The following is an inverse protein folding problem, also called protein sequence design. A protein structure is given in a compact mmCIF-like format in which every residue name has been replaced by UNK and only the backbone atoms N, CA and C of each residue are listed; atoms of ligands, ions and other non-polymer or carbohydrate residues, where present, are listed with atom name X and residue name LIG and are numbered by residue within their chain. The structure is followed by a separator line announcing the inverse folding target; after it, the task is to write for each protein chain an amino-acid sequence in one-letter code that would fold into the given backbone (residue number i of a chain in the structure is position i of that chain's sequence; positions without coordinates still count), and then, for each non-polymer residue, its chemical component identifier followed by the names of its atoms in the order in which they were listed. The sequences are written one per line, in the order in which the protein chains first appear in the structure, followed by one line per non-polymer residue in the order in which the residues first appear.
data_IF_571034730037
#
_entry.id   IF_571034730037
#
_cell.length_a   1.000
_cell.length_b   1.000
_cell.length_c   1.000
_cell.angle_alpha   90.00
_cell.angle_beta   90.00
_cell.angle_gamma   90.00
#
_symmetry.space_group_name_H-M   'P 1'
#
loop_
_entity.id
_entity.type
_entity.pdbx_description
1 polymer ?
#
# COMPACT_ATOMS: atom_id res chain seq x y z
N UNK A 1 3.58 -12.50 -1.34
CA UNK A 1 2.50 -11.50 -2.00
C UNK A 1 1.99 -10.50 -0.53
N UNK A 2 1.07 -9.21 -0.87
CA UNK A 2 0.73 -8.59 0.39
C UNK A 2 -0.73 -8.39 0.18
N UNK A 3 -1.24 -8.12 0.96
CA UNK A 3 -2.35 -6.96 0.81
C UNK A 3 -2.16 -5.04 1.25
N UNK A 4 -2.85 -4.82 0.28
CA UNK A 4 -2.63 -3.26 0.48
C UNK A 4 -4.11 -2.66 0.21
N UNK A 5 -4.35 -1.93 1.84
CA UNK A 5 -4.86 -1.06 2.23
C UNK A 5 -5.56 0.12 1.37
N UNK A 6 -6.47 0.16 0.75
CA UNK A 6 -6.34 1.51 0.23
C UNK A 6 -7.76 2.60 1.05
N UNK A 7 -8.47 1.56 1.46
CA UNK A 7 -9.74 1.99 2.60
C UNK A 7 -10.22 0.87 3.07
N UNK A 8 -11.36 1.39 4.23
CA UNK A 8 -12.09 0.62 5.14
C UNK A 8 -13.01 1.30 5.74
N UNK A 9 -14.45 1.37 6.07
CA UNK A 9 -15.31 1.82 6.69
C UNK A 9 -14.99 1.04 8.26
N UNK A 10 -16.17 1.59 9.24
CA UNK A 10 -16.16 1.59 10.71
C UNK A 10 -16.17 -0.15 11.15
N UNK A 11 -16.86 -1.16 10.31
CA UNK A 11 -16.96 -2.37 10.34
C UNK A 11 -15.76 -2.62 9.72
N UNK A 12 -15.34 -2.57 8.49
CA UNK A 12 -14.08 -3.10 8.07
C UNK A 12 -12.80 -2.77 8.89
N UNK A 13 -12.69 -1.99 9.50
CA UNK A 13 -11.72 -1.70 10.55
C UNK A 13 -11.34 -2.77 11.73
N UNK A 14 -12.72 -3.42 11.99
CA UNK A 14 -12.70 -4.63 12.81
C UNK A 14 -12.20 -5.95 12.51
N UNK A 15 -12.99 -6.17 10.76
CA UNK A 15 -12.38 -7.08 10.16
C UNK A 15 -11.02 -6.89 9.62
N UNK A 16 -10.40 -6.32 9.73
CA UNK A 16 -9.21 -6.16 9.19
C UNK A 16 -8.24 -6.08 10.72
N UNK A 17 -8.73 -6.31 11.96
CA UNK A 17 -7.72 -6.38 12.66
C UNK A 17 -7.95 -8.09 13.28
N UNK A 18 -8.79 -8.52 12.66
CA UNK A 18 -9.23 -10.10 13.12
C UNK A 18 -8.40 -10.84 11.65
N UNK A 19 -8.23 -10.03 10.00
CA UNK A 19 -7.39 -10.40 9.23
C UNK A 19 -6.24 -10.33 9.96
N UNK A 20 -5.61 -9.18 10.12
CA UNK A 20 -4.15 -9.03 10.62
C UNK A 20 -3.60 -10.17 11.83
N UNK A 21 -4.55 -10.63 12.49
CA UNK A 21 -4.07 -12.15 13.72
C UNK A 21 -4.20 -13.03 12.72
N UNK A 22 -4.89 -14.08 11.99
CA UNK A 22 -5.17 -15.01 11.11
C UNK A 22 -4.32 -14.93 10.09
N UNK A 23 -4.39 -14.13 9.21
CA UNK A 23 -3.64 -13.94 7.83
C UNK A 23 -2.21 -14.02 7.97
N UNK A 24 -1.60 -15.13 7.03
CA UNK A 24 -0.12 -15.01 6.38
C UNK A 24 -0.37 -14.00 5.78
N UNK A 25 -1.16 -13.66 5.23
CA UNK A 25 -0.60 -12.68 4.19
C UNK A 25 -0.43 -10.76 5.19
N UNK A 26 0.58 -10.41 4.58
CA UNK A 26 0.76 -9.22 5.10
C UNK A 26 -0.34 -7.93 4.81
N UNK A 27 -0.52 -7.41 5.74
CA UNK A 27 -1.26 -5.97 5.31
C UNK A 27 -0.81 -4.52 5.52
N UNK A 28 -0.81 -4.43 4.08
CA UNK A 28 -0.18 -3.01 3.92
C UNK A 28 -0.80 -1.96 3.84
N UNK A 29 -0.82 -1.25 5.13
CA UNK A 29 -1.53 0.25 5.19
C UNK A 29 -0.64 1.21 4.90
N UNK A 30 0.35 1.62 5.67
CA UNK A 30 1.03 2.68 5.22
C UNK A 30 2.22 1.58 4.26
N UNK A 31 2.14 2.29 3.13
CA UNK A 31 3.89 1.81 2.77
C UNK A 31 5.11 2.49 2.88
N UNK A 32 5.67 3.83 3.11
CA UNK A 32 6.50 3.37 4.07
C UNK A 32 7.16 2.67 5.40
N UNK A 33 6.22 2.09 5.85
CA UNK A 33 6.36 1.62 7.41
C UNK A 33 6.65 -0.35 6.61
N UNK A 34 5.81 -0.37 5.43
CA UNK A 34 6.11 -1.45 5.10
C UNK A 34 7.64 -1.97 4.21
N UNK A 35 7.63 -1.12 3.60
CA UNK A 35 9.64 -0.69 2.95
C UNK A 35 10.20 -0.74 4.29
N UNK A 36 10.02 -0.07 5.09
CA UNK A 36 11.22 -0.03 6.25
C UNK A 36 11.15 -1.62 6.99
N UNK A 37 10.15 -2.45 7.21
CA UNK A 37 10.39 -3.38 8.02
C UNK A 37 11.03 -4.49 6.48
N UNK A 38 10.58 -4.72 5.38
CA UNK A 38 10.66 -5.83 4.54
C UNK A 38 12.47 -5.19 4.10
N UNK A 39 12.73 -4.38 4.90
CA UNK A 39 14.49 -4.01 4.24
C UNK A 39 15.15 -5.01 5.60
N UNK A 40 14.50 -5.08 7.00
CA UNK A 40 15.35 -6.30 7.82
C UNK A 40 14.94 -7.41 7.53
N UNK A 41 14.47 -7.81 6.65
CA UNK A 41 14.12 -9.23 6.20
C UNK A 41 15.13 -10.09 6.02
N UNK A 42 16.37 -11.30 6.48
CA UNK A 42 16.44 -11.98 6.03
C UNK A 42 17.07 -12.80 4.77
N UNK A 43 15.42 -13.20 4.59
CA UNK A 43 15.38 -13.64 3.21
C UNK A 43 15.19 -12.99 1.89
N UNK A 44 16.18 -12.94 0.95
CA UNK A 44 16.54 -12.05 0.04
C UNK A 44 15.94 -11.83 -0.91
N UNK A 45 15.47 -13.26 -1.43
CA UNK A 45 14.70 -13.93 -2.49
C UNK A 45 13.26 -13.19 -2.41
N UNK A 46 12.46 -12.89 -1.31
CA UNK A 46 11.33 -13.11 -0.94
C UNK A 46 11.29 -11.33 -1.08
N UNK A 47 12.69 -10.78 0.03
CA UNK A 47 12.19 -8.82 -0.18
C UNK A 47 12.28 -8.72 -1.41
N UNK A 48 13.31 -9.47 -2.49
CA UNK A 48 13.83 -8.53 -3.66
C UNK A 48 12.08 -8.88 -4.37
N UNK A 49 11.40 -10.25 -4.42
CA UNK A 49 10.02 -10.20 -5.32
C UNK A 49 8.61 -9.13 -5.09
N UNK A 50 9.20 -8.72 -3.24
CA UNK A 50 8.09 -7.91 -2.93
C UNK A 50 8.53 -6.35 -3.19
N UNK A 51 9.88 -6.23 -3.14
CA UNK A 51 10.21 -4.80 -3.56
C UNK A 51 9.83 -4.64 -5.01
N UNK A 52 9.77 -5.67 -5.65
CA UNK A 52 9.56 -5.75 -6.91
C UNK A 52 8.13 -5.29 -7.77
N UNK A 53 7.27 -6.01 -6.66
CA UNK A 53 6.05 -5.73 -6.64
C UNK A 53 5.54 -4.42 -6.32
N UNK A 54 6.03 -3.89 -5.04
CA UNK A 54 5.67 -2.48 -4.99
C UNK A 54 5.95 -1.47 -5.81
N UNK A 55 7.53 -1.56 -6.59
CA UNK A 55 8.20 -0.82 -7.27
C UNK A 55 7.04 -0.84 -8.62
N UNK A 56 6.50 -1.70 -9.01
CA UNK A 56 5.41 -1.73 -10.06
C UNK A 56 3.99 -1.02 -9.79
N UNK A 57 3.70 -1.07 -8.77
CA UNK A 57 2.54 -0.51 -8.21
C UNK A 57 2.77 0.85 -8.06
N UNK A 58 3.94 1.34 -7.52
CA UNK A 58 4.02 2.78 -7.74
C UNK A 58 4.69 3.20 -8.82
N UNK A 59 4.74 2.82 -9.74
CA UNK A 59 5.27 3.07 -10.58
C UNK A 59 3.69 3.31 -12.10
N UNK A 60 2.89 2.46 -11.84
CA UNK A 60 1.50 2.59 -12.34
C UNK A 60 0.88 3.39 -11.75
N UNK A 61 1.21 3.88 -10.52
CA UNK A 61 0.84 4.78 -10.04
C UNK A 61 1.43 6.44 -10.53
N UNK A 62 2.48 6.13 -10.66
CA UNK A 62 3.36 7.79 -10.93
C UNK A 62 3.04 7.94 -12.46
N UNK A 63 2.71 6.88 -13.15
CA UNK A 63 2.15 6.88 -14.85
C UNK A 63 0.50 7.35 -14.75
N UNK A 64 -0.35 6.71 -13.99
CA UNK A 64 -1.60 7.46 -14.07
C UNK A 64 -1.81 8.73 -13.63
N UNK A 65 -1.19 9.13 -12.94
CA UNK A 65 -1.72 10.53 -12.32
C UNK A 65 -1.15 11.21 -13.65
N UNK A 66 -0.05 11.18 -14.38
CA UNK A 66 0.35 12.35 -15.61
C UNK A 66 -0.89 12.13 -16.69
N UNK A 67 -1.91 11.33 -16.39
CA UNK A 67 -3.49 12.04 -17.63
C UNK A 67 -4.20 12.31 -16.78
N UNK A 68 -3.63 12.98 -15.65
CA UNK A 68 -5.01 13.99 -15.05
C UNK A 68 -5.23 14.92 -15.99
N UNK A 69 -5.98 15.59 -15.78
CA UNK A 69 -6.41 16.41 -16.63
C UNK A 69 -5.55 17.80 -16.17
N UNK A 70 -6.12 18.39 -14.99
CA UNK A 70 -5.47 19.44 -13.80
C UNK A 70 -3.99 18.82 -13.83
N UNK A 71 -3.31 20.08 -13.69
CA UNK A 71 -1.78 20.10 -13.60
C UNK A 71 -1.35 19.69 -12.19
N UNK A 72 -2.24 20.58 -11.40
CA UNK A 72 -2.05 20.49 -9.90
C UNK A 72 -2.08 18.88 -8.93
N UNK A 73 -2.78 17.83 -10.38
CA UNK A 73 -3.18 16.33 -9.83
C UNK A 73 -1.76 16.02 -10.34
N UNK A 74 -1.22 15.86 -11.14
CA UNK A 74 0.14 15.08 -11.82
C UNK A 74 1.01 15.35 -10.83
N UNK A 75 0.65 14.74 -9.29
CA UNK A 75 1.85 14.41 -8.50
C UNK A 75 2.00 13.35 -8.39
N UNK A 76 3.47 13.00 -8.32
CA UNK A 76 3.99 11.75 -7.70
C UNK A 76 3.93 11.40 -6.64
N UNK A 77 4.29 9.96 -6.28
CA UNK A 77 4.25 9.43 -5.19
C UNK A 77 3.56 8.94 -4.62
N UNK A 78 1.93 9.50 -4.88
CA UNK A 78 0.75 9.09 -4.41
C UNK A 78 0.36 8.37 -3.51
N UNK A 79 0.97 7.14 -3.77
CA UNK A 79 1.06 5.81 -2.88
C UNK A 79 1.88 6.10 -1.55
N UNK A 80 2.56 7.25 -1.34
CA UNK A 80 2.93 7.65 -0.17
C UNK A 80 2.61 8.96 0.64
N UNK A 81 1.69 9.64 -0.23
CA UNK A 81 0.82 11.23 0.48
C UNK A 81 -0.61 10.69 0.50
N UNK A 82 -1.36 9.56 0.05
CA UNK A 82 -2.61 9.75 -0.17
C UNK A 82 -2.72 9.26 1.10
N UNK A 83 -3.74 9.65 1.89
CA UNK A 83 -3.94 8.75 3.18
C UNK A 83 -5.08 7.62 3.21
N UNK A 84 -5.12 6.36 3.39
CA UNK A 84 -6.13 5.68 3.67
C UNK A 84 -7.63 6.51 4.01
N UNK A 85 -8.24 5.88 3.41
CA UNK A 85 -9.72 6.31 3.05
C UNK A 85 -10.66 6.05 3.97
N UNK A 86 -11.48 6.48 5.03
CA UNK A 86 -12.16 5.79 6.23
C UNK A 86 -13.27 6.43 6.09
N UNK A 87 -14.72 5.52 5.49
CA UNK A 87 -15.74 5.67 5.47
C UNK A 87 -16.41 5.82 6.84
N UNK A 88 -16.74 6.90 7.31
CA UNK A 88 -17.95 7.19 8.13
C UNK A 88 -19.13 7.14 7.69
N UNK A 89 -19.83 6.21 8.76
CA UNK A 89 -21.17 5.64 8.62
C UNK A 89 -21.63 6.93 8.57
#
# INVERSE_FOLDING_TARGET
MYARILGFSKKGKILLRTIKKNSSTPLVSKLSNYLRQTASWENINIRNRLTKMLNYDILATDIYVLGSKKAENRIARLDFTHKIVIKKD
#
